data_IF_831854167828
#
_entry.id   IF_831854167828
#
_cell.length_a   1.000
_cell.length_b   1.000
_cell.length_c   1.000
_cell.angle_alpha   90.00
_cell.angle_beta   90.00
_cell.angle_gamma   90.00
#
_symmetry.space_group_name_H-M   'P 1'
#
loop_
_entity.id
_entity.type
_entity.pdbx_description
1 polymer ?
#
# COMPACT_ATOMS: atom_id res chain seq x y z
N UNK A 1 1.90 48.20 15.38
CA UNK A 1 1.25 47.05 14.67
C UNK A 1 0.18 47.39 14.18
N UNK A 2 -0.06 46.76 12.56
CA UNK A 2 -1.53 47.24 12.01
C UNK A 2 -2.35 45.33 12.25
N UNK A 3 -3.54 45.82 12.93
CA UNK A 3 -3.90 44.32 13.79
C UNK A 3 -4.89 43.83 12.41
N UNK A 4 -4.69 42.36 12.44
CA UNK A 4 -5.26 41.46 11.90
C UNK A 4 -5.05 41.19 10.67
N UNK A 5 -3.53 41.58 10.41
CA UNK A 5 -2.51 40.91 9.01
C UNK A 5 -1.40 40.07 9.45
N UNK A 6 -1.45 38.92 8.58
CA UNK A 6 -1.06 37.80 8.73
C UNK A 6 0.82 38.06 8.49
N UNK A 7 1.79 37.25 9.71
CA UNK A 7 3.20 37.40 9.48
C UNK A 7 3.78 36.87 8.49
N UNK A 8 3.22 36.80 7.32
CA UNK A 8 4.26 36.52 6.03
C UNK A 8 4.85 37.51 5.95
N UNK A 9 6.44 37.24 5.29
CA UNK A 9 7.31 37.65 4.83
C UNK A 9 6.79 38.77 3.32
N UNK A 10 7.13 40.39 3.78
CA UNK A 10 6.28 41.33 3.07
C UNK A 10 5.14 41.86 3.37
N UNK A 11 4.55 41.21 4.76
CA UNK A 11 3.45 42.20 5.27
C UNK A 11 3.89 42.39 6.87
N UNK A 12 4.87 43.06 6.82
CA UNK A 12 5.52 43.64 8.20
C UNK A 12 5.86 45.04 7.50
N UNK A 13 5.39 45.98 8.66
CA UNK A 13 5.79 47.05 8.23
C UNK A 13 6.39 48.46 9.72
N UNK A 14 7.29 48.66 9.21
CA UNK A 14 8.42 49.20 10.33
C UNK A 14 7.67 50.66 10.25
N UNK A 15 7.49 50.95 11.77
CA UNK A 15 7.05 52.73 12.06
C UNK A 15 8.26 53.45 12.50
N UNK A 16 8.21 54.06 11.28
CA UNK A 16 8.95 55.16 11.30
C UNK A 16 9.20 56.33 12.14
N UNK A 17 8.25 56.62 13.04
CA UNK A 17 8.38 57.43 14.56
C UNK A 17 8.52 56.74 15.61
N UNK A 18 8.90 55.34 15.51
CA UNK A 18 9.41 55.17 17.09
C UNK A 18 10.87 55.43 17.24
N UNK A 19 11.18 56.14 18.21
CA UNK A 19 12.18 56.87 18.36
C UNK A 19 13.04 55.97 19.41
N UNK A 20 12.56 55.25 20.40
CA UNK A 20 13.11 54.72 21.49
C UNK A 20 13.35 53.02 21.30
N UNK A 21 14.56 52.19 22.06
CA UNK A 21 14.84 51.25 21.39
C UNK A 21 15.33 50.37 22.55
N UNK A 22 15.09 51.21 23.87
CA UNK A 22 15.78 50.69 25.16
C UNK A 22 15.36 49.26 25.17
N UNK A 23 15.59 48.51 25.55
CA UNK A 23 15.44 46.96 25.98
C UNK A 23 15.97 47.34 27.83
N UNK A 24 14.50 46.38 28.42
CA UNK A 24 14.56 46.44 29.44
C UNK A 24 15.10 44.62 29.91
N UNK A 25 16.22 44.07 30.97
CA UNK A 25 16.26 43.06 31.19
C UNK A 25 15.47 42.19 31.81
N UNK A 26 14.62 41.70 31.14
CA UNK A 26 13.27 40.49 31.44
C UNK A 26 14.23 39.41 32.57
N UNK A 27 15.74 39.51 33.06
CA UNK A 27 15.90 38.02 33.92
C UNK A 27 16.63 38.92 34.94
N UNK A 28 16.33 39.12 35.95
CA UNK A 28 17.02 39.40 37.19
C UNK A 28 18.03 38.22 38.54
N UNK A 29 18.96 38.97 38.83
CA UNK A 29 19.44 38.12 39.93
C UNK A 29 19.22 38.60 41.16
N UNK A 30 18.43 38.20 42.25
CA UNK A 30 18.72 38.55 43.46
C UNK A 30 18.74 37.42 44.53
N UNK A 31 19.97 37.66 45.47
CA UNK A 31 20.56 36.78 46.21
C UNK A 31 21.11 35.39 45.86
N UNK A 32 21.82 35.38 44.72
CA UNK A 32 21.97 34.14 43.97
C UNK A 32 20.94 33.46 42.97
N UNK A 33 19.12 34.00 43.28
CA UNK A 33 18.51 32.98 42.71
C UNK A 33 18.14 34.17 41.62
N UNK A 34 18.13 33.07 40.10
CA UNK A 34 17.87 33.84 38.87
C UNK A 34 15.57 34.00 39.48
N UNK A 35 15.15 35.11 38.80
CA UNK A 35 13.81 35.23 38.82
C UNK A 35 13.50 36.22 37.42
N UNK A 36 12.35 35.71 36.83
CA UNK A 36 11.80 36.78 35.42
C UNK A 36 10.78 37.85 36.37
N UNK A 37 11.41 38.77 35.75
CA UNK A 37 10.47 39.94 35.44
C UNK A 37 8.89 39.85 35.22
N UNK A 38 7.78 39.89 35.78
CA UNK A 38 6.99 39.57 35.78
C UNK A 38 5.93 40.21 34.80
N UNK A 39 6.55 41.39 34.82
CA UNK A 39 6.06 42.91 33.57
C UNK A 39 7.09 42.52 32.39
N UNK A 40 6.58 42.09 31.36
CA UNK A 40 7.47 41.92 29.81
C UNK A 40 6.91 42.86 29.08
N UNK A 41 7.82 43.61 28.78
CA UNK A 41 7.37 45.10 28.05
C UNK A 41 8.51 45.00 26.37
N UNK A 42 7.61 45.29 25.53
CA UNK A 42 8.30 45.41 24.37
C UNK A 42 9.75 46.62 23.91
N UNK A 43 10.81 46.37 23.04
CA UNK A 43 11.63 47.72 22.89
C UNK A 43 11.27 48.67 22.94
N UNK A 44 10.90 49.89 23.82
CA UNK A 44 11.31 51.27 23.62
C UNK A 44 9.97 51.16 24.61
N UNK A 45 9.69 50.53 25.66
CA UNK A 45 8.60 50.08 26.92
C UNK A 45 7.05 50.21 26.10
N UNK A 46 7.05 49.57 24.77
CA UNK A 46 5.27 49.26 23.96
C UNK A 46 5.21 47.68 24.85
N UNK A 47 3.37 47.82 25.06
CA UNK A 47 2.89 47.16 25.24
C UNK A 47 3.05 46.00 24.65
N UNK A 48 3.55 44.50 25.08
CA UNK A 48 3.68 43.41 24.48
C UNK A 48 2.42 42.99 23.55
N UNK A 49 2.30 42.32 22.53
CA UNK A 49 1.33 41.54 21.42
C UNK A 49 0.41 40.47 22.99
N UNK A 50 1.06 40.50 23.85
CA UNK A 50 0.31 39.23 24.63
C UNK A 50 -0.53 39.98 25.70
N UNK A 51 -0.02 41.27 25.75
CA UNK A 51 -0.84 41.74 26.97
C UNK A 51 -2.35 42.64 26.15
N UNK A 52 -2.37 42.05 24.69
CA UNK A 52 -3.58 42.43 23.85
C UNK A 52 -4.41 41.23 23.93
N UNK A 53 -5.91 41.03 24.43
CA UNK A 53 -6.83 40.87 24.66
C UNK A 53 -7.44 39.61 23.45
N UNK A 54 -6.54 40.47 22.36
CA UNK A 54 -6.81 39.83 21.05
C UNK A 54 -6.84 38.09 20.43
N UNK A 55 -5.84 38.24 21.94
CA UNK A 55 -5.68 36.41 21.53
C UNK A 55 -5.79 35.50 22.54
N UNK A 56 -6.65 36.05 23.51
CA UNK A 56 -7.08 35.51 25.00
C UNK A 56 -7.68 34.63 24.22
N UNK A 57 -7.84 33.50 23.89
CA UNK A 57 -9.28 32.55 24.00
C UNK A 57 -10.39 32.93 24.60
N UNK A 58 -11.75 33.25 24.47
CA UNK A 58 -12.84 33.72 25.40
C UNK A 58 -12.87 32.27 26.30
N UNK A 59 -12.89 32.76 27.76
CA UNK A 59 -12.41 32.05 29.15
C UNK A 59 -13.57 30.46 28.59
N UNK A 60 -14.52 31.03 27.57
CA UNK A 60 -16.01 30.41 27.39
C UNK A 60 -15.21 29.00 26.51
N UNK A 61 -14.67 29.10 26.05
CA UNK A 61 -14.14 27.65 24.86
C UNK A 61 -13.76 26.35 25.53
N UNK A 62 -14.10 26.04 26.74
CA UNK A 62 -13.77 25.10 27.46
C UNK A 62 -14.99 24.10 26.68
N UNK A 63 -15.02 23.49 25.22
CA UNK A 63 -14.98 22.81 24.62
C UNK A 63 -15.43 21.68 25.72
N UNK A 64 -16.93 21.52 26.37
CA UNK A 64 -17.23 20.38 27.16
C UNK A 64 -17.09 18.98 26.47
N UNK A 65 -15.80 18.34 26.59
CA UNK A 65 -15.82 16.75 26.17
C UNK A 65 -16.32 16.12 27.33
N UNK A 66 -17.65 15.36 27.14
CA UNK A 66 -18.16 14.48 27.84
C UNK A 66 -17.08 13.29 27.87
N UNK A 67 -16.18 12.62 27.23
CA UNK A 67 -15.51 11.84 27.40
C UNK A 67 -14.66 11.86 28.61
N UNK A 68 -14.71 13.14 29.09
CA UNK A 68 -13.62 13.52 30.32
C UNK A 68 -14.38 13.10 31.62
N UNK A 69 -16.11 13.30 31.88
CA UNK A 69 -16.68 13.13 32.50
C UNK A 69 -17.29 11.75 32.57
N UNK A 70 -17.65 10.68 31.61
CA UNK A 70 -17.94 9.77 31.36
C UNK A 70 -16.65 8.78 31.04
N UNK A 71 -15.75 9.17 30.75
CA UNK A 71 -15.06 8.16 29.92
C UNK A 71 -15.00 7.95 28.52
N UNK A 72 -13.71 8.00 27.42
CA UNK A 72 -14.21 7.70 26.36
C UNK A 72 -14.03 6.20 26.31
N UNK A 73 -15.33 5.94 25.34
CA UNK A 73 -15.67 4.40 25.34
C UNK A 73 -14.72 3.47 24.17
N UNK A 74 -14.48 2.49 24.66
CA UNK A 74 -13.38 1.56 24.24
C UNK A 74 -13.96 1.89 22.63
N UNK A 75 -13.14 2.31 21.12
CA UNK A 75 -13.43 1.89 20.23
C UNK A 75 -13.28 0.59 20.05
N UNK A 76 -13.92 -0.10 19.00
CA UNK A 76 -13.34 -1.42 18.27
C UNK A 76 -12.07 -1.25 18.49
N UNK A 77 -12.01 -2.41 18.51
CA UNK A 77 -9.92 -2.95 17.41
C UNK A 77 -10.05 -2.70 16.62
N UNK A 78 -9.33 -2.05 15.61
CA UNK A 78 -8.93 -1.76 14.03
C UNK A 78 -9.08 -3.19 13.75
N UNK A 79 -9.58 -3.63 12.39
CA UNK A 79 -9.15 -4.78 11.85
C UNK A 79 -8.14 -5.20 11.46
N UNK A 80 -7.41 -6.56 12.70
CA UNK A 80 -6.04 -6.51 12.01
C UNK A 80 -5.66 -6.69 10.33
N UNK A 81 -4.74 -5.78 9.88
CA UNK A 81 -4.90 -6.04 8.67
C UNK A 81 -3.71 -6.85 8.13
N UNK A 82 -4.17 -7.65 7.40
CA UNK A 82 -3.07 -9.12 7.56
C UNK A 82 -2.37 -8.92 5.60
N UNK A 83 -0.79 -8.76 5.89
CA UNK A 83 -0.77 -8.59 4.11
C UNK A 83 -1.09 -9.68 3.33
N UNK A 84 -1.21 -9.54 2.16
CA UNK A 84 -1.63 -10.41 1.15
C UNK A 84 -0.45 -11.29 1.25
N UNK A 85 0.80 -11.53 1.21
CA UNK A 85 1.51 -12.57 0.79
C UNK A 85 1.22 -13.17 2.14
N UNK A 86 0.81 -13.19 3.21
CA UNK A 86 0.39 -13.73 4.63
C UNK A 86 -0.83 -14.63 4.26
N UNK A 87 -1.56 -13.78 3.88
CA UNK A 87 -3.24 -14.20 3.62
C UNK A 87 -3.37 -15.64 2.53
N UNK A 88 -2.15 -15.25 1.45
CA UNK A 88 -2.31 -16.60 0.36
C UNK A 88 -0.85 -17.01 0.29
N UNK A 89 -0.49 -17.24 1.69
CA UNK A 89 0.99 -18.18 2.06
C UNK A 89 0.38 -19.53 1.04
N UNK A 90 1.70 -20.34 0.71
CA UNK A 90 1.47 -21.37 0.07
C UNK A 90 -0.11 -22.00 -1.01
N UNK A 91 -0.56 -20.84 -0.84
CA UNK A 91 -1.99 -21.38 -1.24
C UNK A 91 -2.09 -21.41 -3.24
N UNK A 92 -1.69 -22.29 -4.00
CA UNK A 92 -1.70 -22.08 -5.30
C UNK A 92 -2.97 -22.64 -6.01
N UNK A 93 -3.01 -21.81 -7.16
CA UNK A 93 -3.82 -22.57 -8.14
C UNK A 93 -3.82 -23.59 -9.57
N UNK A 94 -3.59 -24.71 -9.54
CA UNK A 94 -3.70 -25.47 -10.56
C UNK A 94 -4.72 -26.24 -11.43
N UNK A 95 -4.08 -25.78 -12.55
CA UNK A 95 -4.66 -26.16 -13.96
C UNK A 95 -4.31 -27.38 -14.39
N UNK A 96 -4.81 -28.64 -14.73
CA UNK A 96 -4.37 -29.43 -16.14
C UNK A 96 -4.91 -28.88 -17.76
N UNK A 97 -3.78 -29.09 -17.90
CA UNK A 97 -3.81 -28.12 -19.24
C UNK A 97 -2.77 -29.23 -20.45
N UNK A 98 -3.10 -29.52 -21.80
CA UNK A 98 -2.19 -29.69 -23.38
C UNK A 98 -2.11 -29.06 -24.10
N UNK A 99 -0.66 -29.00 -24.68
CA UNK A 99 -0.52 -28.48 -26.00
C UNK A 99 -0.38 -29.55 -26.70
N UNK A 100 -0.37 -29.11 -28.02
CA UNK A 100 0.12 -29.99 -29.58
C UNK A 100 1.74 -29.51 -30.33
N UNK A 101 2.30 -30.47 -29.64
CA UNK A 101 4.26 -29.82 -30.15
C UNK A 101 3.85 -30.58 -31.42
N UNK A 102 4.35 -29.96 -32.47
CA UNK A 102 4.60 -30.38 -34.29
C UNK A 102 5.53 -31.49 -34.14
N UNK A 103 5.66 -32.56 -34.95
CA UNK A 103 6.17 -33.60 -35.32
C UNK A 103 6.86 -33.66 -36.50
N UNK A 104 7.95 -33.12 -37.42
CA UNK A 104 8.67 -33.51 -38.26
C UNK A 104 9.42 -34.65 -38.67
N UNK A 105 8.75 -35.17 -39.62
CA UNK A 105 9.55 -36.42 -40.36
C UNK A 105 9.38 -37.81 -39.45
N UNK A 106 8.37 -38.07 -39.32
CA UNK A 106 7.70 -39.00 -39.07
C UNK A 106 6.19 -38.92 -39.80
N UNK A 107 5.72 -39.82 -41.11
CA UNK A 107 4.90 -40.39 -41.48
C UNK A 107 3.59 -40.83 -40.91
N UNK A 108 3.65 -41.26 -39.53
CA UNK A 108 2.26 -41.87 -38.77
C UNK A 108 1.88 -40.79 -38.28
N UNK A 109 2.72 -39.54 -37.28
CA UNK A 109 2.42 -38.73 -36.36
C UNK A 109 3.00 -37.33 -37.04
N UNK A 110 1.75 -36.22 -37.23
CA UNK A 110 2.22 -34.97 -37.63
C UNK A 110 1.94 -34.16 -36.19
N UNK A 111 1.62 -34.51 -35.31
CA UNK A 111 1.65 -33.75 -33.88
C UNK A 111 1.19 -34.61 -32.51
N UNK A 112 1.73 -34.22 -32.05
CA UNK A 112 1.76 -34.84 -30.27
C UNK A 112 1.36 -34.31 -29.77
N UNK A 113 0.31 -34.95 -28.84
CA UNK A 113 -0.04 -34.02 -27.04
C UNK A 113 0.61 -33.95 -26.22
N UNK A 114 1.02 -33.36 -25.43
CA UNK A 114 1.87 -33.40 -24.16
C UNK A 114 0.62 -32.44 -23.02
N UNK A 115 0.50 -33.36 -22.20
CA UNK A 115 -0.45 -33.00 -20.94
C UNK A 115 0.77 -32.35 -19.74
N UNK A 116 -0.07 -31.26 -19.33
CA UNK A 116 1.19 -30.66 -18.45
C UNK A 116 -0.04 -29.96 -17.91
N UNK A 117 0.56 -29.22 -16.27
CA UNK A 117 -0.01 -29.17 -15.01
C UNK A 117 0.16 -27.49 -15.17
N UNK A 118 -0.21 -26.58 -14.95
CA UNK A 118 -0.16 -25.04 -14.84
C UNK A 118 -0.24 -24.70 -13.28
N UNK A 119 0.66 -23.94 -12.62
CA UNK A 119 0.70 -23.79 -11.71
C UNK A 119 0.32 -22.38 -11.20
N UNK A 120 -0.21 -21.58 -10.43
CA UNK A 120 -0.27 -20.27 -10.31
C UNK A 120 -0.05 -20.24 -8.93
N UNK A 121 0.87 -19.14 -8.15
CA UNK A 121 1.42 -19.18 -6.77
C UNK A 121 0.75 -17.58 -6.66
N UNK A 122 -0.66 -17.83 -5.90
CA UNK A 122 -1.04 -16.70 -5.29
C UNK A 122 -0.43 -15.50 -4.71
N UNK A 123 0.65 -16.18 -3.38
CA UNK A 123 1.23 -15.32 -2.83
C UNK A 123 1.94 -13.82 -3.82
N UNK A 124 2.71 -14.63 -4.62
CA UNK A 124 3.57 -13.53 -5.64
C UNK A 124 2.82 -13.10 -6.93
N UNK A 125 2.16 -13.83 -7.18
CA UNK A 125 1.61 -13.59 -8.66
C UNK A 125 2.56 -14.40 -9.81
N UNK A 126 2.89 -15.51 -9.59
CA UNK A 126 4.48 -15.86 -10.33
C UNK A 126 3.19 -17.34 -10.70
N UNK A 127 3.87 -17.96 -11.99
CA UNK A 127 3.46 -19.25 -12.60
C UNK A 127 4.93 -20.05 -13.09
N UNK A 128 4.00 -21.33 -12.90
CA UNK A 128 5.32 -22.40 -13.44
C UNK A 128 4.43 -23.66 -14.21
N UNK A 129 5.35 -24.11 -15.40
CA UNK A 129 4.32 -25.08 -16.24
C UNK A 129 5.22 -26.44 -15.87
N UNK A 130 4.54 -27.58 -15.02
CA UNK A 130 4.73 -28.75 -14.98
C UNK A 130 4.78 -30.06 -16.32
N UNK A 131 5.45 -30.89 -16.80
CA UNK A 131 4.86 -32.02 -17.31
C UNK A 131 5.01 -32.66 -16.07
N UNK A 132 4.06 -33.85 -15.95
CA UNK A 132 4.08 -34.52 -15.18
C UNK A 132 4.67 -36.16 -15.93
N UNK A 133 5.82 -37.18 -15.13
CA UNK A 133 6.45 -37.79 -15.44
C UNK A 133 5.37 -39.00 -16.05
N UNK A 134 5.85 -39.83 -17.41
CA UNK A 134 5.11 -40.92 -17.77
C UNK A 134 5.58 -41.78 -18.02
N UNK A 135 5.82 -42.76 -17.62
CA UNK A 135 6.44 -44.20 -17.91
C UNK A 135 6.02 -44.37 -19.03
N UNK A 136 7.47 -44.87 -19.66
CA UNK A 136 7.88 -45.25 -21.59
C UNK A 136 7.40 -43.98 -22.42
N UNK A 137 7.42 -42.92 -21.83
CA UNK A 137 7.03 -41.82 -22.95
C UNK A 137 7.94 -41.26 -23.75
N UNK A 138 9.95 -41.90 -23.27
CA UNK A 138 10.69 -41.70 -24.30
C UNK A 138 11.10 -40.24 -24.72
N UNK A 139 10.49 -39.15 -23.41
CA UNK A 139 10.58 -37.70 -23.83
C UNK A 139 11.19 -37.23 -22.54
N UNK A 140 11.89 -36.17 -22.76
CA UNK A 140 12.41 -34.92 -21.34
C UNK A 140 11.63 -34.80 -21.04
N UNK A 141 11.06 -34.36 -19.48
CA UNK A 141 9.62 -34.52 -18.84
C UNK A 141 9.99 -33.56 -17.71
N UNK A 142 9.34 -33.03 -16.87
CA UNK A 142 9.57 -32.62 -15.73
C UNK A 142 9.27 -30.95 -15.63
N UNK A 143 9.93 -29.87 -15.59
CA UNK A 143 9.31 -28.93 -15.04
C UNK A 143 9.93 -27.60 -16.58
N UNK A 144 8.86 -27.59 -17.71
CA UNK A 144 9.10 -26.92 -18.92
C UNK A 144 9.19 -25.34 -18.82
N UNK A 145 8.21 -24.81 -17.54
CA UNK A 145 8.86 -23.34 -17.41
C UNK A 145 8.83 -23.39 -15.85
N UNK A 146 10.06 -22.35 -15.41
CA UNK A 146 10.41 -22.05 -14.48
C UNK A 146 9.29 -21.47 -13.67
N UNK A 147 9.46 -21.26 -12.36
CA UNK A 147 8.43 -20.48 -11.56
C UNK A 147 8.67 -19.06 -11.62
N UNK A 148 8.15 -17.97 -11.92
CA UNK A 148 8.39 -16.41 -12.16
C UNK A 148 7.06 -16.02 -12.93
N UNK A 149 7.11 -14.55 -13.25
CA UNK A 149 6.05 -14.01 -13.61
C UNK A 149 6.27 -13.60 -15.01
N UNK A 150 5.15 -14.72 -15.82
CA UNK A 150 5.29 -14.81 -16.67
C UNK A 150 4.79 -13.61 -17.87
N UNK A 151 4.88 -13.07 -18.87
CA UNK A 151 4.27 -12.27 -19.60
C UNK A 151 3.47 -12.50 -20.42
N UNK A 152 2.35 -11.74 -20.38
CA UNK A 152 1.19 -12.59 -21.65
C UNK A 152 1.40 -11.80 -23.38
N UNK A 153 2.18 -10.76 -22.86
CA UNK A 153 2.76 -9.84 -24.13
C UNK A 153 3.72 -8.71 -24.40
N UNK A 154 4.44 -8.51 -25.02
CA UNK A 154 5.60 -8.14 -25.05
C UNK A 154 5.56 -6.07 -24.67
N UNK A 155 4.07 -6.00 -24.17
CA UNK A 155 3.53 -4.65 -23.79
C UNK A 155 4.15 -4.59 -22.10
N UNK A 156 4.68 -5.75 -21.78
CA UNK A 156 4.73 -6.02 -20.02
C UNK A 156 4.18 -6.72 -19.43
N UNK A 157 2.67 -6.83 -20.26
CA UNK A 157 1.05 -7.26 -18.73
C UNK A 157 2.48 -8.82 -18.22
N UNK A 158 1.32 -8.75 -17.18
CA UNK A 158 1.76 -10.28 -16.72
C UNK A 158 0.39 -11.35 -16.52
N UNK A 159 -0.06 -12.37 -17.06
CA UNK A 159 -0.63 -13.26 -16.47
C UNK A 159 -0.96 -13.30 -14.92
N UNK A 160 -2.47 -12.92 -14.80
CA UNK A 160 -2.56 -12.65 -13.66
C UNK A 160 -4.12 -14.13 -13.08
N UNK A 161 -4.73 -14.42 -11.78
CA UNK A 161 -5.04 -15.45 -12.08
C UNK A 161 -6.78 -15.16 -12.26
N UNK A 162 -7.33 -14.21 -12.53
CA UNK A 162 -8.59 -14.11 -13.20
C UNK A 162 -8.78 -13.55 -14.85
N UNK A 163 -7.13 -13.88 -15.50
CA UNK A 163 -7.39 -14.22 -16.71
C UNK A 163 -7.61 -16.06 -16.66
N UNK A 164 -7.14 -16.81 -16.18
CA UNK A 164 -7.05 -18.19 -16.20
C UNK A 164 -8.44 -19.10 -15.73
N UNK A 165 -8.94 -19.76 -16.67
CA UNK A 165 -10.14 -20.70 -16.25
C UNK A 165 -9.99 -21.61 -17.37
N UNK A 166 -11.03 -23.17 -17.07
CA UNK A 166 -10.95 -24.16 -17.68
C UNK A 166 -11.76 -23.32 -19.50
N UNK A 167 -10.98 -24.48 -19.98
CA UNK A 167 -11.40 -23.85 -21.96
C UNK A 167 -10.47 -22.66 -22.26
N UNK A 168 -9.78 -22.37 -21.48
CA UNK A 168 -9.28 -21.23 -22.46
C UNK A 168 -7.37 -21.12 -22.44
N UNK A 169 -7.43 -20.55 -23.83
CA UNK A 169 -6.14 -20.92 -24.45
C UNK A 169 -4.66 -19.95 -23.43
N UNK A 170 -3.98 -20.35 -23.48
CA UNK A 170 -2.77 -19.47 -22.64
C UNK A 170 -1.18 -19.68 -23.47
N UNK A 171 -1.07 -18.56 -23.85
CA UNK A 171 0.34 -18.49 -24.67
C UNK A 171 1.55 -17.75 -23.88
N UNK A 172 2.08 -18.69 -23.66
CA UNK A 172 3.34 -18.68 -22.47
C UNK A 172 4.67 -19.18 -23.57
N UNK A 173 5.47 -18.37 -23.60
CA UNK A 173 6.82 -18.73 -24.62
C UNK A 173 6.94 -18.72 -26.05
N UNK A 174 5.39 -18.36 -26.60
CA UNK A 174 5.41 -19.36 -28.16
C UNK A 174 5.00 -20.07 -28.46
N UNK A 175 4.18 -21.10 -27.17
CA UNK A 175 3.60 -22.03 -26.93
C UNK A 175 2.44 -22.33 -26.57
N UNK A 176 1.35 -22.75 -27.35
CA UNK A 176 -0.18 -22.35 -27.46
C UNK A 176 -0.63 -23.61 -26.16
N UNK A 177 -1.28 -23.43 -24.74
CA UNK A 177 -1.69 -24.16 -23.81
C UNK A 177 -3.00 -23.93 -23.60
N UNK A 178 -4.09 -25.53 -23.73
CA UNK A 178 -5.27 -25.26 -23.57
C UNK A 178 -5.43 -26.15 -22.46
N UNK A 179 -6.18 -25.08 -21.54
CA UNK A 179 -6.95 -25.53 -20.64
C UNK A 179 -7.88 -26.39 -20.49
N UNK A 180 -8.03 -27.51 -19.31
CA UNK A 180 -9.39 -28.52 -20.08
C UNK A 180 -9.51 -28.47 -18.81
N UNK A 181 -8.75 -28.75 -17.16
CA UNK A 181 -9.48 -29.26 -15.79
C UNK A 181 -8.72 -27.95 -14.74
N UNK A 182 -9.29 -28.15 -13.78
CA UNK A 182 -8.72 -27.63 -12.06
C UNK A 182 -9.04 -28.50 -11.55
N UNK A 183 -7.94 -28.55 -10.35
CA UNK A 183 -8.21 -29.16 -9.02
C UNK A 183 -9.35 -28.81 -8.50
N UNK A 184 -9.96 -29.28 -7.33
CA UNK A 184 -11.24 -29.00 -6.36
C UNK A 184 -10.74 -27.75 -5.76
N UNK A 185 -9.85 -27.39 -4.64
CA UNK A 185 -9.29 -26.07 -4.31
C UNK A 185 -9.57 -25.01 -5.88
N UNK A 186 -9.23 -24.88 -6.45
CA UNK A 186 -8.87 -23.99 -7.90
C UNK A 186 -10.59 -23.66 -8.18
N UNK A 187 -11.46 -24.87 -8.27
CA UNK A 187 -12.93 -24.87 -7.97
C UNK A 187 -13.83 -23.67 -7.30
N UNK A 188 -13.39 -24.05 -6.22
CA UNK A 188 -13.82 -23.47 -4.85
C UNK A 188 -13.60 -21.94 -4.94
N UNK A 189 -12.47 -22.07 -4.99
CA UNK A 189 -11.81 -20.63 -4.96
C UNK A 189 -12.64 -19.47 -5.74
N UNK A 190 -12.59 -19.79 -7.38
CA UNK A 190 -13.20 -19.38 -8.53
C UNK A 190 -14.43 -19.33 -8.14
N UNK A 191 -15.50 -20.51 -7.86
CA UNK A 191 -16.97 -20.17 -6.92
C UNK A 191 -16.84 -19.46 -5.94
N UNK A 192 -16.06 -19.14 -4.97
CA UNK A 192 -16.64 -18.15 -3.90
C UNK A 192 -16.02 -16.85 -4.77
N UNK A 193 -15.46 -16.64 -5.60
CA UNK A 193 -15.15 -15.16 -6.19
C UNK A 193 -15.98 -14.63 -6.74
N UNK A 194 -16.81 -15.65 -7.72
CA UNK A 194 -17.32 -15.24 -9.09
C UNK A 194 -19.27 -15.14 -8.09
N UNK A 195 -19.43 -15.34 -7.56
CA UNK A 195 -20.57 -15.45 -6.91
C UNK A 195 -20.69 -14.23 -5.59
N UNK A 196 -20.82 -12.70 -5.81
CA UNK A 196 -20.76 -11.94 -5.04
C UNK A 196 -22.10 -12.05 -4.58
N UNK A 197 -22.57 -12.22 -3.03
CA UNK A 197 -23.80 -11.65 -2.53
C UNK A 197 -24.89 -11.02 -3.46
#
# INVERSE_FOLDING_TARGET
MAWGLPKLPGLIFSDPTKSQHHIRSSLRYYQGHRFPDTFIRGPGGTATDVDSNAFALPDDSVNYDPSLTYGRVKQPALPVVIPHWVHYDKRCLNFTAFFKQTVYDNPDENYRVRIVNIIYFLEDDTMTVMEPRVKNSGLWQGRLVKRGKIPKNDLGEFWHWKDLDIGKDLCIYGKVFHTVSCDLFTKVQFKTVLKPE
#
